data_IF_757838170564
#
_entry.id   IF_757838170564
#
_cell.length_a   1.000
_cell.length_b   1.000
_cell.length_c   1.000
_cell.angle_alpha   90.00
_cell.angle_beta   90.00
_cell.angle_gamma   90.00
#
_symmetry.space_group_name_H-M   'P 1'
#
loop_
_entity.id
_entity.type
_entity.pdbx_description
1 polymer ?
#
# COMPACT_ATOMS: atom_id res chain seq x y z
N UNK A 1 -6.09 34.04 -17.38
CA UNK A 1 -5.65 32.59 -17.25
C UNK A 1 -7.08 32.26 -16.33
N UNK A 2 -7.69 30.83 -16.86
CA UNK A 2 -8.96 30.64 -16.14
C UNK A 2 -8.87 29.34 -15.56
N UNK A 3 -8.83 29.14 -14.20
CA UNK A 3 -8.62 27.98 -13.53
C UNK A 3 -9.91 27.02 -13.89
N UNK A 4 -9.32 25.88 -13.51
CA UNK A 4 -10.30 24.62 -13.51
C UNK A 4 -10.34 23.80 -12.61
N UNK A 5 -12.11 23.73 -11.71
CA UNK A 5 -12.23 22.61 -10.59
C UNK A 5 -12.66 21.24 -10.58
N UNK A 6 -12.10 20.68 -9.95
CA UNK A 6 -12.59 19.38 -10.33
C UNK A 6 -12.52 18.33 -8.94
N UNK A 7 -14.23 17.81 -8.75
CA UNK A 7 -13.86 17.24 -7.51
C UNK A 7 -14.55 15.42 -7.80
N UNK A 8 -14.01 14.45 -7.25
CA UNK A 8 -14.48 12.84 -7.23
C UNK A 8 -15.58 12.38 -6.24
N UNK A 9 -16.32 11.61 -6.87
CA UNK A 9 -17.37 10.86 -5.99
C UNK A 9 -17.18 9.79 -5.84
N UNK A 10 -15.85 8.95 -5.46
CA UNK A 10 -15.59 7.55 -5.61
C UNK A 10 -16.97 6.40 -5.23
N UNK A 11 -17.94 6.89 -4.49
CA UNK A 11 -18.75 5.88 -4.11
C UNK A 11 -19.88 5.89 -5.08
N UNK A 12 -19.76 6.74 -5.98
CA UNK A 12 -20.57 6.64 -7.74
C UNK A 12 -20.43 5.22 -8.34
N UNK A 13 -18.75 5.26 -8.85
CA UNK A 13 -17.97 3.98 -9.17
C UNK A 13 -18.77 2.60 -8.49
N UNK A 14 -18.70 2.06 -7.56
CA UNK A 14 -19.36 1.23 -7.12
C UNK A 14 -20.97 0.66 -6.92
N UNK A 15 -21.47 2.09 -7.50
CA UNK A 15 -22.93 1.87 -7.63
C UNK A 15 -22.75 1.65 -9.35
N UNK A 16 -22.33 1.97 -9.99
CA UNK A 16 -22.28 1.94 -11.78
C UNK A 16 -21.43 0.67 -12.35
N UNK A 17 -20.41 0.25 -11.71
CA UNK A 17 -19.78 -0.78 -12.06
C UNK A 17 -19.16 -1.82 -11.30
N UNK A 18 -19.21 -2.82 -11.36
CA UNK A 18 -18.76 -3.93 -10.48
C UNK A 18 -17.21 -3.97 -10.44
N UNK A 19 -16.60 -4.36 -9.29
CA UNK A 19 -15.16 -4.38 -8.82
C UNK A 19 -14.61 -5.49 -9.76
N UNK A 20 -15.59 -6.48 -10.03
CA UNK A 20 -14.77 -7.75 -11.16
C UNK A 20 -14.95 -6.67 -12.85
N UNK A 21 -15.47 -5.72 -12.89
CA UNK A 21 -15.49 -4.94 -13.77
C UNK A 21 -14.43 -4.03 -14.18
N UNK A 22 -13.86 -3.46 -12.84
CA UNK A 22 -12.52 -2.74 -12.95
C UNK A 22 -11.50 -2.81 -14.00
N UNK A 23 -10.56 -1.69 -14.75
CA UNK A 23 -9.56 -2.17 -15.52
C UNK A 23 -8.81 -2.96 -14.60
N UNK A 24 -7.17 -3.65 -15.24
CA UNK A 24 -6.20 -4.07 -14.99
C UNK A 24 -5.58 -2.49 -14.64
N UNK A 25 -4.63 -2.59 -13.40
CA UNK A 25 -3.29 -1.60 -13.19
C UNK A 25 -2.28 -2.21 -13.04
N UNK A 26 -1.08 -1.75 -13.67
CA UNK A 26 -0.26 -1.92 -13.54
C UNK A 26 0.74 -0.39 -13.20
N UNK A 27 1.72 -0.80 -11.87
CA UNK A 27 2.12 0.44 -11.40
C UNK A 27 3.92 -0.21 -11.59
N UNK A 28 4.59 0.77 -11.86
CA UNK A 28 5.73 0.73 -11.92
C UNK A 28 6.74 1.73 -10.92
N UNK A 29 7.45 1.07 -9.86
CA UNK A 29 8.14 1.42 -8.80
C UNK A 29 9.77 1.53 -9.61
N UNK A 30 10.45 3.13 -10.16
CA UNK A 30 11.87 2.83 -10.32
C UNK A 30 12.86 3.41 -9.51
N UNK A 31 14.12 2.39 -9.45
CA UNK A 31 15.02 3.14 -8.43
C UNK A 31 16.38 2.78 -8.94
N UNK A 32 17.37 3.75 -8.76
CA UNK A 32 18.34 3.57 -9.53
C UNK A 32 19.71 3.90 -8.28
N UNK A 33 19.51 4.35 -6.89
CA UNK A 33 21.12 4.53 -6.54
C UNK A 33 20.50 3.80 -4.98
N UNK A 34 20.75 2.59 -4.38
CA UNK A 34 20.32 2.62 -2.92
C UNK A 34 20.72 3.43 -1.76
N UNK A 35 21.56 4.34 -2.19
CA UNK A 35 22.04 5.18 -1.23
C UNK A 35 21.11 6.42 -0.91
N UNK A 36 20.51 6.89 -2.55
CA UNK A 36 19.85 8.04 -2.78
C UNK A 36 18.50 7.44 -2.45
N UNK A 37 17.94 6.60 -2.71
CA UNK A 37 17.05 5.77 -2.69
C UNK A 37 17.21 4.37 -1.87
N UNK A 38 16.91 4.88 -0.57
CA UNK A 38 17.16 3.62 0.74
C UNK A 38 15.92 2.48 0.09
N UNK A 39 16.62 1.38 0.00
CA UNK A 39 15.67 -0.23 -0.36
C UNK A 39 14.67 0.05 0.63
N UNK A 40 14.40 0.22 1.90
CA UNK A 40 13.26 0.32 2.79
C UNK A 40 12.22 1.44 2.03
N UNK A 41 12.79 1.92 1.69
CA UNK A 41 11.47 3.36 1.19
C UNK A 41 11.00 2.50 -0.23
N UNK A 42 11.52 2.02 -1.03
CA UNK A 42 10.79 1.44 -2.47
C UNK A 42 10.46 0.26 -2.19
N UNK A 43 10.78 -0.69 -0.64
CA UNK A 43 9.96 -1.63 -0.08
C UNK A 43 8.35 -1.24 0.84
N UNK A 44 8.28 -0.08 1.22
CA UNK A 44 7.35 0.53 1.78
C UNK A 44 6.58 0.88 0.32
N UNK A 45 7.08 1.93 -0.15
CA UNK A 45 6.30 2.08 -1.27
C UNK A 45 5.40 0.90 -2.22
N UNK A 46 6.35 -0.09 -2.51
CA UNK A 46 5.35 -1.77 -2.78
C UNK A 46 4.31 -2.23 -2.27
N UNK A 47 4.78 -2.22 -0.70
CA UNK A 47 3.76 -3.05 0.25
C UNK A 47 2.69 -2.04 0.47
N UNK A 48 2.49 -0.58 0.38
CA UNK A 48 1.56 0.42 0.42
C UNK A 48 1.21 0.13 -0.92
N UNK A 49 1.40 -0.14 -1.90
CA UNK A 49 0.54 -0.06 -3.54
C UNK A 49 -0.15 -1.32 -3.58
N UNK A 50 0.79 -2.40 -3.18
CA UNK A 50 0.02 -4.03 -3.21
C UNK A 50 -1.37 -3.97 -2.07
N UNK A 51 -1.43 -3.21 -0.89
CA UNK A 51 -2.60 -2.74 0.39
C UNK A 51 -3.47 -2.12 -0.20
N UNK A 52 -3.85 -1.39 -1.87
CA UNK A 52 -4.42 -0.84 -1.91
C UNK A 52 -5.82 -1.48 -2.10
N UNK A 53 -7.13 -0.47 -2.11
CA UNK A 53 -8.46 -1.64 -1.88
C UNK A 53 -8.90 -1.24 -3.54
N UNK A 54 -8.29 -2.52 -4.10
CA UNK A 54 -8.40 -2.61 -5.21
C UNK A 54 -8.37 -4.11 -5.64
N UNK A 55 -9.09 -4.97 -6.63
CA UNK A 55 -9.15 -6.36 -6.69
C UNK A 55 -7.67 -6.37 -7.08
N UNK A 56 -7.42 -7.70 -6.28
CA UNK A 56 -6.11 -7.89 -6.23
C UNK A 56 -5.47 -8.66 -7.42
N UNK A 57 -6.26 -9.07 -8.17
CA UNK A 57 -6.53 -10.20 -9.30
C UNK A 57 -5.86 -9.23 -10.61
N UNK A 58 -6.18 -7.85 -10.22
CA UNK A 58 -6.05 -6.57 -11.18
C UNK A 58 -4.95 -5.56 -10.76
N UNK A 59 -4.09 -5.85 -9.65
CA UNK A 59 -3.01 -4.57 -9.22
C UNK A 59 -1.95 -5.84 -9.89
N UNK A 60 -1.26 -5.20 -10.62
CA UNK A 60 0.15 -5.72 -11.13
C UNK A 60 1.35 -4.74 -10.61
N UNK A 61 2.74 -5.17 -9.39
CA UNK A 61 3.17 -4.01 -9.46
C UNK A 61 4.84 -4.32 -9.69
N UNK A 62 5.15 -3.64 -10.42
CA UNK A 62 6.69 -4.16 -10.97
C UNK A 62 7.57 -2.79 -10.63
N UNK A 63 8.71 -3.39 -10.38
CA UNK A 63 10.03 -2.45 -9.52
C UNK A 63 11.50 -2.70 -10.50
N UNK A 64 11.51 -1.65 -11.07
CA UNK A 64 12.98 -1.44 -11.72
C UNK A 64 13.80 -1.03 -11.25
N UNK A 65 14.99 -1.79 -10.93
CA UNK A 65 16.16 -1.11 -10.41
C UNK A 65 17.70 -1.01 -11.69
N UNK A 66 17.65 0.04 -11.95
CA UNK A 66 18.43 0.68 -12.62
C UNK A 66 20.00 0.63 -12.01
N UNK A 67 20.26 0.73 -10.41
CA UNK A 67 21.22 0.24 -9.96
C UNK A 67 21.60 -0.90 -9.87
N UNK A 68 20.89 -1.97 -10.15
CA UNK A 68 21.40 -3.54 -9.86
C UNK A 68 21.37 -3.74 -8.47
N UNK A 69 21.07 -2.71 -7.46
CA UNK A 69 21.31 -3.22 -6.11
C UNK A 69 20.85 -4.73 -5.83
N UNK A 70 22.22 -4.92 -5.51
CA UNK A 70 21.57 -6.39 -4.24
C UNK A 70 20.91 -6.33 -3.40
N UNK A 71 21.00 -4.94 -2.55
CA UNK A 71 20.66 -4.63 -1.05
C UNK A 71 18.86 -4.50 -1.35
N UNK A 72 19.17 -3.57 -2.82
CA UNK A 72 17.02 -3.57 -3.39
C UNK A 72 16.68 -4.80 -3.45
N UNK A 73 17.40 -5.82 -4.22
CA UNK A 73 17.02 -7.40 -4.21
C UNK A 73 16.38 -7.64 -3.33
N UNK A 74 17.54 -7.89 -2.01
CA UNK A 74 17.33 -8.82 -0.74
C UNK A 74 16.24 -7.79 -0.12
N UNK A 75 15.62 -6.61 0.15
CA UNK A 75 14.86 -6.30 0.63
C UNK A 75 13.65 -6.60 -0.14
N UNK A 76 13.58 -6.65 -1.30
CA UNK A 76 12.28 -6.88 -1.81
C UNK A 76 11.55 -8.51 -1.63
N UNK A 77 12.80 -9.16 -1.50
CA UNK A 77 12.94 -10.67 -1.32
C UNK A 77 12.21 -10.84 0.01
N UNK A 78 12.62 -10.24 1.30
CA UNK A 78 12.13 -9.78 3.01
C UNK A 78 10.94 -9.35 2.91
N UNK A 79 10.49 -8.20 1.67
CA UNK A 79 9.40 -7.41 1.48
C UNK A 79 8.17 -8.35 1.18
N UNK A 80 8.13 -9.26 0.08
CA UNK A 80 7.72 -10.57 0.18
C UNK A 80 6.74 -11.14 0.95
N UNK A 81 7.84 -11.86 2.06
CA UNK A 81 7.92 -12.64 3.23
C UNK A 81 6.40 -11.82 4.25
N UNK A 82 7.14 -10.77 4.09
CA UNK A 82 6.36 -9.80 5.25
C UNK A 82 4.89 -9.27 4.46
N UNK A 83 4.68 -9.04 3.39
CA UNK A 83 3.51 -9.05 2.77
C UNK A 83 2.11 -10.13 2.79
N UNK A 84 2.67 -11.66 3.23
CA UNK A 84 2.04 -12.19 2.99
C UNK A 84 1.02 -12.19 4.33
N UNK A 85 1.72 -11.48 5.76
CA UNK A 85 1.02 -11.11 6.85
C UNK A 85 0.59 -9.64 6.66
N UNK A 86 1.52 -8.46 6.53
CA UNK A 86 1.07 -7.36 6.31
C UNK A 86 -0.28 -6.84 5.45
N UNK A 87 -0.45 -7.59 4.45
CA UNK A 87 -1.82 -7.21 3.62
C UNK A 87 -2.94 -7.84 3.83
N UNK A 88 -2.71 -8.81 4.33
CA UNK A 88 -4.34 -9.33 4.71
C UNK A 88 -4.65 -8.78 6.51
N UNK A 89 -3.66 -8.19 7.19
CA UNK A 89 -3.61 -7.01 7.92
C UNK A 89 -4.56 -5.66 7.78
N UNK A 90 -3.98 -5.37 6.48
CA UNK A 90 -4.51 -4.04 6.33
C UNK A 90 -5.64 -3.73 6.02
N UNK A 91 -6.04 -5.61 5.27
CA UNK A 91 -7.38 -4.95 4.04
C UNK A 91 -8.88 -5.72 5.51
N UNK A 92 -8.16 -6.78 6.71
CA UNK A 92 -8.76 -6.80 7.85
C UNK A 92 -9.04 -5.66 8.69
N UNK A 93 -8.25 -4.31 8.81
CA UNK A 93 -8.59 -3.39 9.65
C UNK A 93 -9.03 -2.79 9.20
N UNK A 94 -8.97 -2.21 7.63
CA UNK A 94 -9.36 -0.91 7.22
C UNK A 94 -8.29 -0.01 7.14
N UNK A 95 -7.15 -0.42 7.12
CA UNK A 95 -6.15 0.44 7.52
C UNK A 95 -5.80 1.52 5.86
N UNK A 96 -5.91 2.81 6.79
CA UNK A 96 -5.96 3.74 5.84
C UNK A 96 -4.26 4.13 5.47
N UNK A 97 -3.65 4.39 6.32
CA UNK A 97 -2.06 4.27 5.94
C UNK A 97 -1.45 3.07 5.83
N UNK A 98 -1.45 2.63 4.60
CA UNK A 98 -0.90 1.47 3.94
C UNK A 98 0.62 0.76 4.01
N UNK A 99 1.61 2.14 3.84
CA UNK A 99 2.57 1.91 4.45
C UNK A 99 3.20 1.67 5.50
N UNK A 100 4.04 0.81 6.02
CA UNK A 100 4.26 -0.14 7.49
C UNK A 100 5.17 0.95 7.82
N UNK A 101 6.02 1.63 6.97
CA UNK A 101 6.53 3.20 7.97
C UNK A 101 5.74 4.38 8.34
N UNK A 102 4.67 4.25 7.99
CA UNK A 102 3.96 5.42 8.12
C UNK A 102 2.95 5.09 9.32
N UNK A 103 2.39 3.76 9.21
CA UNK A 103 1.48 3.14 10.01
C UNK A 103 2.07 3.20 11.46
N UNK A 104 3.66 2.40 11.48
CA UNK A 104 4.17 2.45 13.23
C UNK A 104 5.17 3.96 13.16
N UNK A 105 5.42 4.56 12.77
CA UNK A 105 5.89 6.00 12.63
C UNK A 105 4.37 7.13 13.35
N UNK A 106 3.30 6.44 13.25
CA UNK A 106 2.10 7.32 13.53
C UNK A 106 1.85 6.54 15.06
N UNK A 107 2.34 7.67 16.15
CA UNK A 107 2.03 7.35 18.18
C UNK A 107 0.55 6.67 17.98
N UNK A 108 -0.36 6.05 17.49
CA UNK A 108 -1.24 5.70 17.55
C UNK A 108 -1.41 4.91 19.08
N UNK A 109 -0.82 4.72 20.27
CA UNK A 109 -0.74 4.24 20.67
C UNK A 109 -2.87 3.84 21.51
N UNK A 110 -2.73 3.01 21.29
CA UNK A 110 -4.30 2.01 21.72
C UNK A 110 -5.04 1.59 20.42
N UNK A 111 -5.47 0.68 19.37
CA UNK A 111 -6.57 0.40 19.61
C UNK A 111 -7.55 0.24 20.36
N UNK A 112 -8.71 0.43 20.33
CA UNK A 112 -9.84 0.78 21.29
C UNK A 112 -10.21 -0.65 20.95
N UNK A 113 -9.55 -1.75 21.90
CA UNK A 113 -9.69 -3.08 22.24
C UNK A 113 -9.67 -3.71 23.56
N UNK A 114 -9.20 -2.58 24.25
CA UNK A 114 -8.86 -3.07 25.76
C UNK A 114 -10.28 -2.43 26.61
N UNK A 115 -11.76 -1.87 26.32
CA UNK A 115 -12.67 -1.46 26.96
C UNK A 115 -13.89 -2.90 26.99
N UNK A 116 -13.57 -3.47 26.80
CA UNK A 116 -15.37 -4.47 27.15
C UNK A 116 -15.08 -5.51 27.46
N UNK A 117 -14.14 -5.59 28.67
CA UNK A 117 -13.92 -7.12 29.95
C UNK A 117 -13.92 -6.48 31.13
N UNK A 118 -14.33 -5.38 31.51
CA UNK A 118 -14.80 -5.15 33.04
C UNK A 118 -16.09 -4.76 33.30
N UNK A 119 -16.98 -5.78 33.04
CA UNK A 119 -18.78 -5.50 33.74
C UNK A 119 -19.35 -6.84 33.41
N UNK A 120 -18.63 -7.68 34.13
CA UNK A 120 -19.74 -8.74 34.88
C UNK A 120 -19.44 -9.02 36.12
#
# INVERSE_FOLDING_TARGET
MRPVYRTEFPDNLKKAVKESDFPAMDLFICTADPYKEPPMGVVNTALSVLAYDYPAEKVSVYVSDDGGSALTLFALVEAAKFAALWLPFCRKNNIVDRSPEVFFATNNCLSSETQNKKSK
#
